data_IF_467351002436
#
_entry.id   IF_467351002436
#
_cell.length_a   1.000
_cell.length_b   1.000
_cell.length_c   1.000
_cell.angle_alpha   90.00
_cell.angle_beta   90.00
_cell.angle_gamma   90.00
#
_symmetry.space_group_name_H-M   'P 1'
#
loop_
_entity.id
_entity.type
_entity.pdbx_description
1 polymer ?
#
# COMPACT_ATOMS: atom_id res chain seq x y z
N UNK A 1 39.18 -18.01 19.99
CA UNK A 1 38.69 -17.25 18.79
C UNK A 1 37.61 -17.90 18.26
N UNK A 2 36.74 -17.29 17.77
CA UNK A 2 35.62 -17.41 17.12
C UNK A 2 34.21 -16.48 17.31
N UNK A 3 33.63 -16.22 17.28
CA UNK A 3 33.13 -15.26 15.62
C UNK A 3 32.46 -14.26 15.48
N UNK A 4 33.22 -13.52 14.59
CA UNK A 4 32.58 -12.21 14.40
C UNK A 4 31.27 -12.02 13.83
N UNK A 5 29.89 -11.56 14.34
CA UNK A 5 28.78 -11.12 13.74
C UNK A 5 29.14 -10.11 12.61
N UNK A 6 29.14 -10.99 11.57
CA UNK A 6 29.49 -9.97 10.39
C UNK A 6 27.85 -9.61 10.26
N UNK A 7 27.59 -8.32 10.72
CA UNK A 7 26.16 -8.13 10.17
C UNK A 7 26.32 -7.25 8.87
N UNK A 8 25.43 -8.35 8.46
CA UNK A 8 24.84 -8.33 7.03
C UNK A 8 24.41 -6.77 6.97
N UNK A 9 24.87 -5.89 6.01
CA UNK A 9 24.24 -4.92 5.47
C UNK A 9 23.23 -5.33 4.49
N UNK A 10 21.94 -5.20 5.06
CA UNK A 10 20.81 -5.20 4.41
C UNK A 10 20.11 -3.93 3.29
N UNK A 11 19.51 -3.85 2.40
CA UNK A 11 19.08 -2.70 1.97
C UNK A 11 17.66 -2.44 2.83
N UNK A 12 17.63 -3.45 4.14
CA UNK A 12 15.89 -3.68 4.20
C UNK A 12 16.02 -3.22 6.41
N UNK A 13 15.48 -2.31 6.56
CA UNK A 13 14.93 -1.94 8.07
C UNK A 13 14.26 -3.67 8.18
N UNK A 14 14.08 -4.39 9.23
CA UNK A 14 13.52 -5.30 9.72
C UNK A 14 13.34 -4.22 11.33
N UNK A 15 11.76 -5.10 11.42
CA UNK A 15 11.28 -5.22 12.69
C UNK A 15 10.20 -6.43 12.67
N UNK A 16 10.53 -6.41 14.46
CA UNK A 16 8.67 -7.07 15.03
C UNK A 16 7.94 -6.39 14.53
N UNK A 17 7.04 -6.75 15.40
CA UNK A 17 5.37 -6.67 15.10
C UNK A 17 5.40 -5.61 16.63
N UNK A 18 5.82 -5.47 17.89
CA UNK A 18 6.04 -4.89 18.71
C UNK A 18 6.83 -3.52 18.31
N UNK A 19 7.80 -3.45 17.34
CA UNK A 19 9.07 -2.77 17.49
C UNK A 19 8.05 -1.84 15.89
N UNK A 20 7.53 -2.43 15.38
CA UNK A 20 6.36 -1.88 14.45
C UNK A 20 5.32 -0.66 14.73
N UNK A 21 4.43 -1.80 15.75
CA UNK A 21 3.31 -0.82 16.19
C UNK A 21 3.52 0.22 17.36
N UNK A 22 4.83 0.24 18.20
CA UNK A 22 5.24 1.64 18.48
C UNK A 22 5.46 2.34 17.86
N UNK A 23 5.87 2.38 16.42
CA UNK A 23 6.07 3.39 15.60
C UNK A 23 4.35 4.02 15.36
N UNK A 24 3.66 4.33 15.99
CA UNK A 24 2.59 4.41 16.11
C UNK A 24 2.88 5.96 16.61
N UNK A 25 3.17 5.22 18.06
CA UNK A 25 3.36 6.65 19.30
C UNK A 25 3.58 8.09 18.94
N UNK A 26 4.33 8.49 18.29
CA UNK A 26 5.09 9.41 17.49
C UNK A 26 3.91 11.09 16.77
N UNK A 27 3.05 10.14 15.97
CA UNK A 27 2.08 11.48 15.55
C UNK A 27 0.70 11.13 15.66
N UNK A 28 0.19 12.18 16.31
CA UNK A 28 -1.79 11.12 16.35
C UNK A 28 -2.60 11.52 15.05
N UNK A 29 -2.80 9.99 15.04
CA UNK A 29 -3.92 10.05 13.86
C UNK A 29 -5.42 10.07 14.47
N UNK A 30 -6.23 11.12 13.03
CA UNK A 30 -7.59 11.60 13.58
C UNK A 30 -8.31 10.46 13.73
N UNK A 31 -7.69 9.37 13.04
CA UNK A 31 -8.58 8.32 12.92
C UNK A 31 -8.61 7.49 14.21
N UNK A 32 -10.15 7.29 14.65
CA UNK A 32 -10.57 6.87 15.71
C UNK A 32 -10.66 5.42 15.73
N UNK A 33 -10.79 4.35 16.08
CA UNK A 33 -11.43 2.94 15.81
C UNK A 33 -12.64 3.41 16.05
N UNK A 34 -13.39 3.73 15.87
CA UNK A 34 -15.09 4.25 14.92
C UNK A 34 -15.08 4.19 13.82
N UNK A 35 -14.25 5.53 13.52
CA UNK A 35 -13.89 5.52 12.35
C UNK A 35 -13.76 4.31 11.19
N UNK A 36 -13.18 3.12 11.86
CA UNK A 36 -12.68 1.62 10.94
C UNK A 36 -13.87 1.23 10.98
N UNK A 37 -14.42 0.69 11.67
CA UNK A 37 -14.99 -0.04 11.71
C UNK A 37 -16.46 -0.05 11.05
N UNK A 38 -16.99 1.16 10.52
CA UNK A 38 -17.51 1.10 8.80
C UNK A 38 -16.75 0.25 7.78
N UNK A 39 -15.75 0.70 8.03
CA UNK A 39 -14.69 0.58 6.47
C UNK A 39 -14.10 -0.99 6.37
N UNK A 40 -14.42 -1.14 7.49
CA UNK A 40 -13.82 -3.32 7.63
C UNK A 40 -15.18 -3.83 7.82
N UNK A 41 -16.70 -3.52 7.44
CA UNK A 41 -17.98 -4.30 7.79
C UNK A 41 -17.85 -5.11 6.17
N UNK A 42 -16.80 -5.49 5.53
CA UNK A 42 -17.15 -6.22 4.65
C UNK A 42 -16.13 -7.26 4.85
N UNK A 43 -16.79 -8.35 5.36
CA UNK A 43 -16.36 -9.93 5.08
C UNK A 43 -14.84 -10.58 5.07
N UNK A 44 -13.83 -9.93 6.56
CA UNK A 44 -13.03 -10.66 6.33
C UNK A 44 -12.19 -10.69 8.25
N UNK A 45 -11.91 -11.60 8.69
CA UNK A 45 -11.94 -11.63 10.30
C UNK A 45 -10.69 -10.75 10.67
N UNK A 46 -10.72 -9.28 10.08
CA UNK A 46 -9.71 -8.60 10.30
C UNK A 46 -9.94 -7.84 11.60
N UNK A 47 -9.13 -8.47 12.87
CA UNK A 47 -9.49 -7.37 14.39
C UNK A 47 -9.12 -6.27 13.78
N UNK A 48 -9.75 -4.93 14.57
CA UNK A 48 -8.95 -3.86 15.04
C UNK A 48 -7.83 -3.92 15.41
N UNK A 49 -7.28 -4.91 16.52
CA UNK A 49 -5.68 -4.33 17.10
C UNK A 49 -5.09 -5.00 15.90
N UNK A 50 -5.00 -5.70 14.62
CA UNK A 50 -4.13 -5.77 13.43
C UNK A 50 -4.29 -4.37 12.56
N UNK A 51 -5.34 -3.83 12.19
CA UNK A 51 -5.44 -2.27 12.09
C UNK A 51 -4.37 -1.54 12.56
N UNK A 52 -4.61 -1.42 14.33
CA UNK A 52 -3.96 -0.72 14.95
C UNK A 52 -2.49 -0.50 15.35
N UNK A 53 -2.06 -2.44 14.82
CA UNK A 53 -0.88 -2.41 14.91
C UNK A 53 0.21 -2.28 13.91
N UNK A 54 -0.31 -2.84 12.39
CA UNK A 54 -0.16 -3.40 11.43
C UNK A 54 -0.13 -2.16 10.40
N UNK A 55 -1.65 -1.71 10.32
CA UNK A 55 -1.77 -0.72 9.05
C UNK A 55 -1.94 0.88 9.52
N UNK A 56 -2.13 1.07 10.36
CA UNK A 56 -2.05 2.59 10.97
C UNK A 56 -0.27 2.77 10.64
N UNK A 57 0.32 2.04 11.13
CA UNK A 57 2.24 2.65 10.83
C UNK A 57 2.04 2.13 9.45
N UNK A 58 1.89 1.54 8.73
CA UNK A 58 2.25 1.60 7.78
C UNK A 58 1.39 2.50 6.34
N UNK A 59 0.18 3.42 6.89
CA UNK A 59 -0.68 4.13 6.35
C UNK A 59 -0.01 5.07 6.38
N UNK A 60 0.53 5.70 7.74
CA UNK A 60 1.73 6.77 8.48
C UNK A 60 2.96 7.08 7.67
N UNK A 61 3.24 5.95 7.50
CA UNK A 61 4.81 5.78 6.90
C UNK A 61 4.77 6.05 4.99
N UNK A 62 3.20 5.49 4.75
CA UNK A 62 3.12 5.83 2.97
C UNK A 62 2.90 7.31 2.97
N UNK A 63 2.21 7.76 3.87
CA UNK A 63 1.78 9.42 3.71
C UNK A 63 2.92 10.42 3.43
N UNK A 64 4.00 9.67 4.87
CA UNK A 64 5.30 10.49 4.61
C UNK A 64 6.34 10.69 3.45
N UNK A 65 6.18 8.92 2.79
CA UNK A 65 6.33 9.00 1.65
C UNK A 65 5.84 9.87 0.20
N UNK A 66 4.46 10.25 0.55
CA UNK A 66 3.48 11.27 -0.40
C UNK A 66 4.06 12.35 -0.12
N UNK A 67 4.20 12.83 1.17
CA UNK A 67 4.36 14.27 1.28
C UNK A 67 5.79 15.13 0.85
N UNK A 68 6.74 13.82 1.05
CA UNK A 68 8.13 14.21 0.51
C UNK A 68 8.19 14.26 -1.18
N UNK A 69 7.60 13.28 -1.68
CA UNK A 69 7.50 13.07 -3.25
C UNK A 69 6.64 14.55 -3.66
N UNK A 70 5.75 15.03 -2.67
CA UNK A 70 4.81 16.13 -3.56
C UNK A 70 5.72 17.62 -3.19
N UNK A 71 6.85 17.66 -1.67
CA UNK A 71 7.78 18.98 -1.77
C UNK A 71 8.63 18.99 -3.00
N UNK A 72 9.06 17.40 -3.19
CA UNK A 72 10.31 17.43 -4.45
C UNK A 72 9.62 17.53 -5.34
N UNK A 73 8.71 17.04 -6.10
CA UNK A 73 8.21 17.52 -7.22
C UNK A 73 7.79 19.02 -7.71
N UNK A 74 7.73 20.19 -6.37
CA UNK A 74 6.89 21.45 -6.02
C UNK A 74 8.47 22.30 -6.54
N UNK A 75 9.55 21.86 -5.81
CA UNK A 75 11.25 22.04 -5.60
C UNK A 75 11.76 22.16 -7.08
N UNK A 76 11.19 20.90 -7.88
CA UNK A 76 11.72 20.61 -9.29
C UNK A 76 11.30 21.57 -10.26
N UNK A 77 9.81 21.67 -10.09
CA UNK A 77 8.68 22.34 -10.79
C UNK A 77 9.08 24.24 -10.84
N UNK A 78 9.69 23.94 -9.79
CA UNK A 78 10.17 25.75 -9.53
C UNK A 78 11.53 25.92 -10.36
N UNK A 79 12.04 24.86 -9.96
CA UNK A 79 13.72 24.94 -10.49
C UNK A 79 13.37 25.00 -12.17
N UNK A 80 12.56 24.35 -12.65
CA UNK A 80 12.29 24.03 -14.61
C UNK A 80 11.56 25.66 -14.84
N UNK A 81 10.88 25.96 -14.16
CA UNK A 81 10.09 26.98 -14.29
C UNK A 81 8.70 26.66 -15.37
N UNK A 82 8.20 25.20 -14.65
CA UNK A 82 7.14 24.60 -15.22
C UNK A 82 5.64 24.50 -14.02
N UNK A 83 4.88 25.24 -14.57
CA UNK A 83 3.51 24.58 -13.87
C UNK A 83 3.11 23.09 -13.61
N UNK A 84 3.11 22.74 -12.14
CA UNK A 84 3.22 21.61 -11.52
C UNK A 84 1.87 20.77 -12.32
N UNK A 85 1.94 20.04 -12.55
CA UNK A 85 0.57 19.16 -13.29
C UNK A 85 0.25 17.95 -12.50
N UNK A 86 -0.83 17.89 -11.85
CA UNK A 86 -1.40 16.78 -11.28
C UNK A 86 -1.34 15.46 -11.15
N UNK A 87 -0.23 14.83 -10.91
CA UNK A 87 0.62 14.14 -10.98
C UNK A 87 -0.28 13.09 -10.01
N UNK A 88 -0.61 12.14 -10.09
CA UNK A 88 -1.50 10.73 -8.85
C UNK A 88 -0.12 10.04 -8.35
N UNK A 89 0.17 9.69 -7.33
CA UNK A 89 0.88 8.88 -6.47
C UNK A 89 0.70 7.47 -6.31
N UNK A 90 1.32 6.36 -7.06
CA UNK A 90 0.67 5.51 -7.16
C UNK A 90 1.34 4.05 -6.28
N UNK A 91 0.62 3.40 -5.65
CA UNK A 91 1.29 2.15 -4.72
C UNK A 91 0.47 0.92 -5.31
N UNK A 92 1.69 0.24 -5.74
CA UNK A 92 1.32 -1.29 -5.82
C UNK A 92 1.33 -2.01 -5.05
N UNK A 93 0.51 -2.77 -4.97
CA UNK A 93 0.32 -4.42 -3.57
C UNK A 93 0.49 -5.48 -4.79
N UNK A 94 1.95 -6.22 -4.41
CA UNK A 94 2.27 -7.55 -4.62
C UNK A 94 2.25 -8.70 -3.80
N UNK A 95 1.99 -9.98 -4.61
CA UNK A 95 1.83 -10.81 -3.66
C UNK A 95 1.23 -12.12 -4.16
N UNK A 96 1.34 -13.60 -3.59
CA UNK A 96 0.47 -14.69 -4.04
C UNK A 96 -0.77 -14.88 -4.15
N UNK A 97 -1.16 -15.52 -4.77
CA UNK A 97 -2.60 -15.76 -4.87
C UNK A 97 -3.19 -15.88 -3.34
N UNK A 98 -4.41 -15.42 -2.75
CA UNK A 98 -5.24 -15.72 -1.55
C UNK A 98 -3.79 -15.33 -0.31
N UNK A 99 -3.44 -14.45 -0.48
CA UNK A 99 -2.70 -13.60 0.20
C UNK A 99 -3.24 -12.60 1.18
N UNK A 100 -4.01 -12.25 0.31
CA UNK A 100 -4.60 -10.75 1.45
C UNK A 100 -4.68 -9.58 0.53
N UNK A 101 -4.02 -9.87 -0.77
CA UNK A 101 -3.73 -8.31 -1.46
C UNK A 101 -5.17 -7.25 -1.55
N UNK A 102 -5.96 -7.71 -1.83
CA UNK A 102 -7.07 -6.91 -1.46
C UNK A 102 -7.90 -6.74 -0.44
N UNK A 103 -7.66 -7.51 0.48
CA UNK A 103 -7.87 -6.89 2.06
C UNK A 103 -7.29 -5.49 2.12
N UNK A 104 -5.83 -6.07 2.22
CA UNK A 104 -4.75 -4.85 2.70
C UNK A 104 -5.10 -3.67 1.64
N UNK A 105 -5.22 -4.03 0.42
CA UNK A 105 -5.71 -2.70 -0.61
C UNK A 105 -6.82 -1.76 -0.26
N UNK A 106 -7.96 -2.23 0.12
CA UNK A 106 -8.74 -1.69 0.98
C UNK A 106 -9.06 -0.74 2.10
N UNK A 107 -8.29 -1.92 3.20
CA UNK A 107 -7.83 -1.26 4.03
C UNK A 107 -6.90 0.24 4.14
N UNK A 108 -6.10 -0.18 3.13
CA UNK A 108 -5.08 0.91 2.73
C UNK A 108 -5.74 2.55 2.28
N UNK A 109 -6.52 1.42 1.32
CA UNK A 109 -7.37 3.23 0.28
C UNK A 109 -7.91 3.45 2.02
N UNK A 110 -9.01 3.00 2.48
CA UNK A 110 -9.98 4.11 3.66
C UNK A 110 -9.07 4.54 4.31
N UNK A 111 -7.59 4.59 4.95
CA UNK A 111 -6.98 4.68 5.96
C UNK A 111 -6.00 5.74 5.09
N UNK A 112 -6.15 5.86 4.23
CA UNK A 112 -5.52 6.87 3.07
C UNK A 112 -6.61 7.91 2.55
N UNK A 113 -7.28 7.60 2.38
CA UNK A 113 -8.42 8.71 2.09
C UNK A 113 -9.04 9.51 3.07
N UNK A 114 -8.52 9.16 4.37
CA UNK A 114 -9.52 9.66 5.78
C UNK A 114 -8.01 10.53 6.07
N UNK A 115 -7.26 10.95 5.71
CA UNK A 115 -6.04 11.68 6.47
C UNK A 115 -6.54 13.09 6.41
N UNK A 116 -5.91 13.64 7.39
CA UNK A 116 -6.80 15.36 8.00
C UNK A 116 -6.38 16.35 6.97
N UNK A 117 -6.54 15.88 5.78
CA UNK A 117 -7.04 16.39 4.32
C UNK A 117 -7.31 15.29 3.41
N UNK A 118 -8.83 15.11 2.96
CA UNK A 118 -9.49 14.71 2.55
C UNK A 118 -8.31 14.44 1.31
N UNK A 119 -8.42 13.25 0.61
CA UNK A 119 -8.01 12.45 -0.63
C UNK A 119 -8.95 11.63 -1.42
N UNK A 120 -8.73 11.80 -2.67
CA UNK A 120 -9.47 10.80 -3.45
C UNK A 120 -8.32 9.83 -3.57
N UNK A 121 -8.94 8.55 -2.73
CA UNK A 121 -7.89 7.47 -3.66
C UNK A 121 -8.94 6.05 -4.11
N UNK A 122 -8.45 6.30 -5.18
CA UNK A 122 -9.02 5.09 -5.93
C UNK A 122 -7.96 4.02 -6.02
N UNK A 123 -9.05 2.45 -6.21
CA UNK A 123 -8.76 0.79 -6.38
C UNK A 123 -8.44 0.34 -7.12
N UNK A 124 -7.51 -0.34 -8.04
CA UNK A 124 -7.69 -0.97 -9.41
C UNK A 124 -6.80 -2.32 -9.48
N UNK A 125 -7.48 -3.28 -9.52
CA UNK A 125 -7.23 -4.42 -9.61
C UNK A 125 -6.38 -4.76 -11.34
N UNK A 126 -4.95 -5.47 -11.02
CA UNK A 126 -4.77 -5.95 -12.43
C UNK A 126 -5.25 -7.29 -12.87
N UNK A 127 -6.27 -7.87 -12.25
CA UNK A 127 -7.11 -8.95 -12.73
C UNK A 127 -8.34 -8.20 -14.01
N UNK A 128 -8.78 -6.86 -13.93
CA UNK A 128 -9.26 -6.22 -14.80
C UNK A 128 -8.49 -5.86 -15.95
N UNK A 129 -7.46 -6.31 -16.25
CA UNK A 129 -6.82 -5.82 -17.56
C UNK A 129 -6.48 -7.50 -17.97
N UNK A 130 -6.89 -8.51 -17.30
CA UNK A 130 -6.90 -9.86 -18.23
C UNK A 130 -7.71 -10.19 -19.37
N UNK A 131 -7.01 -10.41 -20.65
CA UNK A 131 -7.79 -10.73 -21.65
C UNK A 131 -9.83 -11.99 -21.27
N UNK A 132 -10.37 -10.83 -22.03
CA UNK A 132 -12.06 -11.90 -21.79
C UNK A 132 -11.72 -13.44 -22.24
N UNK A 133 -12.43 -14.00 -21.33
CA UNK A 133 -12.75 -15.39 -21.54
C UNK A 133 -12.77 -15.93 -23.14
N UNK A 134 -13.45 -15.22 -23.52
CA UNK A 134 -13.32 -15.48 -25.07
C UNK A 134 -11.89 -15.61 -25.72
N UNK A 135 -10.83 -14.37 -25.86
CA UNK A 135 -9.83 -14.80 -26.17
C UNK A 135 -9.24 -15.56 -25.48
N UNK A 136 -9.17 -15.32 -24.25
CA UNK A 136 -7.93 -16.49 -23.60
C UNK A 136 -8.22 -17.84 -24.31
N UNK A 137 -9.53 -18.56 -24.75
CA UNK A 137 -10.30 -19.91 -25.36
C UNK A 137 -9.90 -19.83 -26.21
N UNK A 138 -9.87 -19.06 -27.13
CA UNK A 138 -8.90 -18.79 -28.84
C UNK A 138 -7.54 -18.73 -28.76
N UNK A 139 -7.16 -18.25 -27.86
CA UNK A 139 -5.21 -18.44 -27.62
C UNK A 139 -4.66 -19.34 -27.18
N UNK A 140 -5.64 -20.64 -26.33
CA UNK A 140 -5.06 -21.41 -25.49
C UNK A 140 -3.86 -21.06 -24.57
N UNK A 141 -4.76 -19.85 -24.43
CA UNK A 141 -4.16 -19.98 -22.78
C UNK A 141 -4.68 -19.61 -21.73
N UNK A 142 -6.34 -20.85 -21.17
CA UNK A 142 -6.62 -20.69 -20.36
C UNK A 142 -5.87 -21.67 -19.00
N UNK A 143 -4.82 -22.63 -19.56
CA UNK A 143 -3.89 -23.00 -18.66
C UNK A 143 -2.80 -22.22 -17.88
N UNK A 144 -2.48 -20.93 -18.18
CA UNK A 144 -1.43 -19.81 -18.20
C UNK A 144 -1.89 -18.91 -17.24
N UNK A 145 -3.32 -18.90 -17.06
CA UNK A 145 -4.03 -17.78 -16.43
C UNK A 145 -3.45 -16.62 -15.04
N UNK A 146 -2.03 -16.94 -15.22
CA UNK A 146 -1.26 -16.52 -13.93
C UNK A 146 0.17 -16.57 -14.05
N UNK A 147 0.68 -16.50 -15.74
CA UNK A 147 2.02 -16.35 -15.96
C UNK A 147 1.52 -14.87 -16.92
N UNK A 148 2.91 -14.00 -16.57
CA UNK A 148 3.35 -13.07 -16.60
C UNK A 148 3.37 -12.42 -18.26
N UNK A 149 2.51 -13.29 -19.13
CA UNK A 149 2.28 -13.32 -20.90
C UNK A 149 0.93 -12.69 -21.09
N UNK A 150 -0.11 -12.22 -20.22
CA UNK A 150 -1.53 -12.68 -20.52
C UNK A 150 -2.31 -10.79 -20.25
N UNK A 151 -1.46 -9.97 -20.27
CA UNK A 151 -1.67 -8.64 -20.39
C UNK A 151 -1.57 -8.13 -21.70
#
# INVERSE_FOLDING_TARGET
>A
MSLEKTSKITPFLTFDRQQWADLRKSVPLKLTEQDLKPLLGFNEDLSLEEVRTIYLPLARLIQYYIEENLKRQTVLHRFLGIEPPKVPYIISIAGSVSVGKSTSARILQALLSHYPKERKVDLITTDGFLYPLATLTEKNLLKKKRLSGIL
#
